data_IF_242687094434
#
_entry.id   IF_242687094434
#
_cell.length_a   1.000
_cell.length_b   1.000
_cell.length_c   1.000
_cell.angle_alpha   90.00
_cell.angle_beta   90.00
_cell.angle_gamma   90.00
#
_symmetry.space_group_name_H-M   'P 1'
#
loop_
_entity.id
_entity.type
_entity.pdbx_description
1 polymer ?
#
# COMPACT_ATOMS: atom_id res chain seq x y z
N UNK A 1 9.44 -18.80 -11.23
CA UNK A 1 9.58 -18.64 -10.18
C UNK A 1 9.90 -16.90 -10.19
N UNK A 2 10.32 -16.06 -10.62
CA UNK A 2 10.79 -15.10 -11.40
C UNK A 2 9.27 -14.08 -11.90
N UNK A 3 8.34 -14.70 -12.47
CA UNK A 3 6.88 -14.26 -13.25
C UNK A 3 6.01 -13.68 -12.06
N UNK A 4 6.06 -14.40 -11.13
CA UNK A 4 4.77 -14.23 -10.14
C UNK A 4 5.74 -12.83 -9.18
N UNK A 5 6.99 -13.02 -9.10
CA UNK A 5 7.49 -11.50 -8.10
C UNK A 5 7.46 -10.47 -9.56
N UNK A 6 7.41 -10.69 -10.43
CA UNK A 6 6.89 -9.58 -11.46
C UNK A 6 5.61 -8.86 -11.52
N UNK A 7 4.73 -10.26 -11.38
CA UNK A 7 3.12 -9.76 -11.36
C UNK A 7 2.75 -9.31 -10.25
N UNK A 8 3.37 -9.81 -8.84
CA UNK A 8 3.29 -9.08 -7.47
C UNK A 8 3.84 -7.43 -7.87
N UNK A 9 4.76 -7.31 -8.65
CA UNK A 9 5.36 -5.71 -8.58
C UNK A 9 4.68 -5.14 -9.11
N UNK A 10 4.01 -5.75 -10.37
CA UNK A 10 2.75 -4.87 -11.41
C UNK A 10 1.70 -4.63 -11.04
N UNK A 11 0.89 -5.75 -10.35
CA UNK A 11 -0.05 -5.66 -9.33
C UNK A 11 -0.19 -4.22 -8.76
N UNK A 12 1.30 -4.00 -7.50
CA UNK A 12 1.18 -3.22 -6.55
C UNK A 12 1.55 -1.98 -7.34
N UNK A 13 2.63 -1.79 -8.75
CA UNK A 13 2.66 -0.57 -9.66
C UNK A 13 1.62 -0.02 -9.78
N UNK A 14 0.26 -1.13 -10.33
CA UNK A 14 -0.84 -0.34 -10.70
C UNK A 14 -1.97 0.32 -9.39
N UNK A 15 -1.56 -0.55 -8.48
CA UNK A 15 -2.18 0.27 -7.23
C UNK A 15 -1.51 1.61 -7.00
N UNK A 16 -0.34 1.71 -6.87
CA UNK A 16 0.03 3.05 -6.76
C UNK A 16 -0.35 3.95 -7.00
N UNK A 17 -0.92 4.11 -8.93
CA UNK A 17 -1.59 5.09 -9.53
C UNK A 17 -2.47 5.87 -8.80
N UNK A 18 -3.35 5.37 -7.43
CA UNK A 18 -4.05 5.51 -7.18
C UNK A 18 -3.58 6.09 -5.74
N UNK A 19 -2.59 6.19 -5.22
CA UNK A 19 -1.80 7.23 -4.42
C UNK A 19 -1.11 8.15 -5.18
N UNK A 20 -1.47 9.68 -4.91
CA UNK A 20 -0.40 10.63 -5.94
C UNK A 20 1.16 10.37 -5.35
N UNK A 21 1.75 11.22 -5.64
CA UNK A 21 3.40 11.54 -4.73
C UNK A 21 3.30 13.02 -4.45
N UNK A 22 3.50 13.03 -3.65
CA UNK A 22 3.33 14.99 -2.70
C UNK A 22 4.99 14.87 -1.74
N UNK A 23 4.69 15.87 -0.86
CA UNK A 23 5.38 15.90 -0.32
C UNK A 23 6.22 14.66 0.84
N UNK A 24 7.26 14.66 1.92
CA UNK A 24 8.09 14.10 2.46
C UNK A 24 6.97 12.75 3.12
N UNK A 25 5.83 13.55 4.04
CA UNK A 25 4.67 12.35 4.57
C UNK A 25 3.80 11.63 3.65
N UNK A 26 3.63 12.10 2.33
CA UNK A 26 2.80 11.33 1.30
C UNK A 26 3.97 10.33 0.75
N UNK A 27 4.96 11.06 0.15
CA UNK A 27 5.88 9.68 -0.02
C UNK A 27 6.05 8.52 0.80
N UNK A 28 6.76 8.65 2.08
CA UNK A 28 6.36 7.55 3.32
C UNK A 28 5.61 7.10 3.07
N UNK A 29 4.26 7.57 3.18
CA UNK A 29 3.21 6.48 2.89
C UNK A 29 2.90 5.52 2.02
N UNK A 30 3.74 6.43 0.77
CA UNK A 30 3.60 5.26 -0.78
C UNK A 30 4.58 4.21 -0.52
N UNK A 31 5.93 4.22 0.65
CA UNK A 31 6.52 3.24 0.68
C UNK A 31 6.21 2.36 1.59
N UNK A 32 5.42 2.51 2.74
CA UNK A 32 4.77 2.05 3.29
C UNK A 32 3.89 1.09 2.64
N UNK A 33 3.22 1.60 2.56
CA UNK A 33 1.94 0.75 1.26
C UNK A 33 2.38 -0.55 0.09
N UNK A 34 3.64 0.04 -0.87
CA UNK A 34 4.81 -0.91 -1.54
C UNK A 34 4.82 -1.88 -0.46
N UNK A 35 5.56 -1.41 0.44
CA UNK A 35 6.38 -2.35 1.59
C UNK A 35 5.41 -3.79 2.18
N UNK A 36 4.10 -3.60 2.21
CA UNK A 36 3.19 -3.76 3.58
C UNK A 36 2.56 -4.68 1.70
N UNK A 37 2.30 -4.43 0.91
CA UNK A 37 1.69 -5.04 -0.07
C UNK A 37 1.99 -5.78 -0.35
N UNK A 38 3.44 -5.56 -0.61
CA UNK A 38 4.34 -6.79 -1.66
C UNK A 38 4.65 -8.19 -0.50
N UNK A 39 4.34 -7.43 0.63
CA UNK A 39 4.66 -8.79 2.32
C UNK A 39 3.35 -9.51 1.79
N UNK A 40 1.76 -8.80 1.41
CA UNK A 40 0.61 -9.55 1.94
C UNK A 40 0.29 -10.26 0.28
N UNK A 41 1.14 -10.13 -0.77
CA UNK A 41 0.86 -10.75 -2.14
C UNK A 41 1.68 -11.89 -1.86
N UNK A 42 3.26 -11.86 -0.68
CA UNK A 42 4.24 -13.01 -1.08
C UNK A 42 3.96 -14.69 -0.25
N UNK A 43 4.64 -15.24 -0.73
CA UNK A 43 3.98 -16.96 -0.08
C UNK A 43 4.01 -17.34 1.08
N UNK A 44 4.64 -16.90 1.81
CA UNK A 44 4.31 -16.05 3.30
C UNK A 44 2.83 -15.37 4.17
N UNK A 45 2.27 -14.72 2.93
CA UNK A 45 1.37 -14.34 3.23
C UNK A 45 0.07 -15.54 3.37
N UNK A 46 -0.37 -15.31 5.38
CA UNK A 46 -1.66 -16.13 5.30
C UNK A 46 -2.53 -15.84 4.03
N UNK A 47 -2.31 -15.28 3.27
CA UNK A 47 -3.74 -15.27 1.86
C UNK A 47 -5.05 -13.92 2.74
N UNK A 48 -5.10 -13.15 4.14
CA UNK A 48 -6.03 -12.36 4.35
C UNK A 48 -6.13 -11.09 4.38
N UNK A 49 -5.00 -10.17 3.84
CA UNK A 49 -4.43 -9.14 4.12
C UNK A 49 -5.26 -8.78 2.47
N UNK A 50 -6.29 -7.92 2.20
CA UNK A 50 -6.82 -7.19 1.20
C UNK A 50 -5.90 -6.34 1.22
N UNK A 51 -6.01 -4.95 0.14
CA UNK A 51 -5.54 -3.68 -0.62
C UNK A 51 -5.92 -2.89 0.95
N UNK A 52 -7.31 -3.04 1.20
CA UNK A 52 -8.23 -2.25 1.75
C UNK A 52 -7.31 -2.54 3.38
N UNK A 53 -6.84 -3.58 3.91
CA UNK A 53 -6.51 -3.51 5.26
C UNK A 53 -5.42 -3.03 5.16
N UNK A 54 -4.44 -3.49 4.03
CA UNK A 54 -2.77 -3.08 3.76
C UNK A 54 -2.69 -1.34 3.50
N UNK A 55 -3.98 -0.54 2.99
CA UNK A 55 -3.62 0.48 3.23
C UNK A 55 -4.24 1.20 4.43
N UNK A 56 -5.21 1.07 5.28
CA UNK A 56 -5.50 1.49 6.92
C UNK A 56 -3.98 1.02 7.70
N UNK A 57 -3.72 -0.17 7.30
CA UNK A 57 -2.35 -0.33 8.22
C UNK A 57 -0.90 0.93 7.92
N UNK A 58 -0.96 0.96 6.62
CA UNK A 58 -0.05 1.82 5.94
C UNK A 58 -0.72 3.49 6.51
N UNK A 59 -1.90 4.06 6.67
CA UNK A 59 -2.18 4.90 7.54
C UNK A 59 -1.64 5.04 8.82
N UNK A 60 -2.31 3.90 9.32
CA UNK A 60 -1.69 4.12 10.89
C UNK A 60 -0.55 4.44 11.21
N UNK A 61 0.57 3.13 10.57
CA UNK A 61 2.00 3.44 10.75
C UNK A 61 2.58 4.93 10.22
N UNK A 62 1.84 5.34 9.12
CA UNK A 62 2.10 6.89 8.89
C UNK A 62 1.81 7.93 10.33
N UNK A 63 0.72 7.72 11.17
CA UNK A 63 0.18 8.34 11.85
C UNK A 63 1.39 8.14 13.35
N UNK A 64 1.89 7.37 13.43
CA UNK A 64 3.28 6.75 14.01
C UNK A 64 3.99 8.21 14.35
N UNK A 65 4.61 7.95 12.92
CA UNK A 65 5.53 9.69 12.83
C UNK A 65 4.88 10.59 12.54
N UNK A 66 3.72 11.03 11.87
CA UNK A 66 2.80 12.27 11.49
C UNK A 66 1.41 12.16 12.11
N UNK A 67 1.07 12.35 12.95
CA UNK A 67 -0.14 12.02 13.80
C UNK A 67 -1.34 12.89 13.03
N UNK A 68 -1.18 14.13 12.45
CA UNK A 68 -2.33 14.95 12.03
C UNK A 68 -2.07 15.13 10.44
N UNK A 69 -0.99 14.07 10.16
CA UNK A 69 -0.76 13.73 8.14
C UNK A 69 -2.06 12.89 8.00
N UNK A 70 -2.76 13.76 7.09
CA UNK A 70 -3.50 13.31 6.06
C UNK A 70 -3.46 12.18 4.96
N UNK A 71 -2.89 11.45 4.49
CA UNK A 71 -2.31 11.23 3.28
C UNK A 71 -3.88 10.73 2.44
N UNK A 72 -3.11 11.34 1.27
CA UNK A 72 -4.35 11.30 -0.16
C UNK A 72 -3.87 10.43 -0.68
N UNK A 73 -5.42 9.36 -1.43
CA UNK A 73 -5.37 8.50 -1.93
C UNK A 73 -6.73 8.27 -2.60
N UNK A 74 -7.18 7.30 -3.56
CA UNK A 74 -8.24 7.02 -4.48
C UNK A 74 -9.11 6.32 -3.15
N UNK A 75 -9.76 6.77 -2.25
CA UNK A 75 -10.72 5.70 -1.83
C UNK A 75 -11.67 4.76 -1.66
N UNK A 76 -12.17 4.90 -3.00
CA UNK A 76 -13.07 3.82 -3.49
C UNK A 76 -12.06 2.78 -4.64
N UNK A 77 -10.88 3.39 -4.76
CA UNK A 77 -10.31 2.34 -5.46
C UNK A 77 -9.96 0.81 -4.36
N UNK A 78 -9.59 1.43 -2.73
CA UNK A 78 -8.91 0.71 -1.66
C UNK A 78 -10.66 0.15 -1.14
N UNK A 79 -11.67 0.70 -1.01
CA UNK A 79 -12.65 0.64 -0.32
C UNK A 79 -13.54 -0.90 -1.34
N UNK A 80 -12.46 -1.15 -2.21
CA UNK A 80 -13.34 -2.57 -2.66
C UNK A 80 -12.42 -3.86 -2.39
N UNK A 81 -13.39 -4.98 -1.87
CA UNK A 81 -12.79 -6.11 -1.79
C UNK A 81 -12.01 -6.58 -2.67
#
# INVERSE_FOLDING_TARGET
MVDRLKEMREKVKNEMLYIPRGDGPQMDFRMLYWKLRMQSLGKKAAGRETKADVIRKAERRLREEYPDYQPQYKKEYFSSK
#
